data_IF_923233936159
#
_entry.id   IF_923233936159
#
_cell.length_a   1.000
_cell.length_b   1.000
_cell.length_c   1.000
_cell.angle_alpha   90.00
_cell.angle_beta   90.00
_cell.angle_gamma   90.00
#
_symmetry.space_group_name_H-M   'P 1'
#
loop_
_entity.id
_entity.type
_entity.pdbx_description
1 polymer ?
#
# COMPACT_ATOMS: atom_id res chain seq x y z
N UNK A 1 22.34 19.58 -16.76
CA UNK A 1 20.88 18.95 -16.48
C UNK A 1 20.89 18.62 -15.53
N UNK A 2 21.22 18.91 -14.25
CA UNK A 2 20.84 17.16 -12.97
C UNK A 2 19.93 16.80 -13.42
N UNK A 3 19.80 14.92 -13.21
CA UNK A 3 18.73 14.22 -14.00
C UNK A 3 18.32 14.36 -12.05
N UNK A 4 16.96 15.38 -12.14
CA UNK A 4 16.20 14.97 -10.54
C UNK A 4 15.21 13.96 -10.72
N UNK A 5 15.36 12.66 -11.07
CA UNK A 5 14.60 11.40 -10.87
C UNK A 5 14.65 11.28 -9.44
N UNK A 6 13.26 11.09 -8.72
CA UNK A 6 12.63 11.29 -7.39
C UNK A 6 12.95 10.26 -7.54
N UNK A 7 13.83 9.25 -6.18
CA UNK A 7 14.04 8.24 -6.10
C UNK A 7 12.66 7.43 -5.82
N UNK A 8 12.20 6.46 -6.25
CA UNK A 8 11.96 5.11 -5.86
C UNK A 8 10.37 5.60 -5.88
N UNK A 9 9.40 5.03 -6.42
CA UNK A 9 8.11 4.76 -6.68
C UNK A 9 8.16 3.92 -5.59
N UNK A 10 8.06 4.47 -3.94
CA UNK A 10 7.94 3.46 -2.53
C UNK A 10 6.04 4.06 -2.14
N UNK A 11 5.65 3.02 -2.14
CA UNK A 11 4.20 3.59 -1.26
C UNK A 11 4.69 2.99 0.07
N UNK A 12 4.01 4.09 1.20
CA UNK A 12 3.78 3.67 2.68
C UNK A 12 2.15 2.54 3.06
N UNK A 13 2.48 1.49 3.24
CA UNK A 13 1.17 0.43 3.80
C UNK A 13 0.47 1.57 4.85
N UNK A 14 -0.77 1.70 4.35
CA UNK A 14 -1.22 2.50 5.43
C UNK A 14 -2.07 1.59 6.79
N UNK A 15 -1.48 0.13 6.66
CA UNK A 15 -2.20 -0.71 8.09
C UNK A 15 -0.75 -1.16 8.75
N UNK A 16 0.30 -0.79 7.79
CA UNK A 16 1.61 -1.74 8.71
C UNK A 16 2.70 -0.46 8.48
N UNK A 17 2.20 0.33 7.84
CA UNK A 17 3.27 1.73 8.29
C UNK A 17 4.75 1.46 7.81
N UNK A 18 5.01 0.39 7.16
CA UNK A 18 5.82 0.30 6.15
C UNK A 18 6.12 0.11 4.90
N UNK A 19 7.18 1.18 4.32
CA UNK A 19 7.54 1.62 2.67
C UNK A 19 7.95 0.42 1.30
N UNK A 20 6.32 0.13 1.06
CA UNK A 20 6.79 -1.21 0.02
C UNK A 20 6.77 -0.52 -1.86
N UNK A 21 8.10 -1.20 -2.55
CA UNK A 21 7.89 -0.86 -3.80
C UNK A 21 6.85 -0.78 -4.42
N UNK A 22 6.71 0.15 -5.33
CA UNK A 22 5.54 0.25 -6.44
C UNK A 22 5.66 -1.28 -7.15
N UNK A 23 6.72 -2.14 -7.04
CA UNK A 23 6.82 -3.16 -8.06
C UNK A 23 5.79 -4.55 -7.23
N UNK A 24 5.83 -3.87 -5.80
CA UNK A 24 5.58 -5.25 -4.76
C UNK A 24 3.97 -4.86 -4.94
N UNK A 25 3.01 -6.06 -4.97
CA UNK A 25 1.64 -5.93 -5.11
C UNK A 25 1.17 -5.03 -4.36
N UNK A 26 1.05 -3.82 -4.74
CA UNK A 26 0.14 -2.94 -4.00
C UNK A 26 -1.33 -2.92 -4.09
N UNK A 27 -2.05 -3.40 -2.99
CA UNK A 27 -3.29 -3.41 -2.80
C UNK A 27 -4.75 -1.90 -2.46
N UNK A 28 -5.66 -1.43 -2.68
CA UNK A 28 -6.67 -0.89 -2.63
C UNK A 28 -7.74 -1.79 -1.83
N UNK A 29 -7.53 -0.84 -0.47
CA UNK A 29 -8.85 -1.67 0.19
C UNK A 29 -10.35 -0.43 -0.61
N UNK A 30 -10.96 -1.39 -0.25
CA UNK A 30 -12.42 -1.07 -1.20
C UNK A 30 -13.04 -0.21 -0.03
N UNK A 31 -12.64 -0.16 1.54
CA UNK A 31 -13.51 0.41 2.40
C UNK A 31 -12.82 2.27 2.72
N UNK A 32 -11.44 1.65 2.90
CA UNK A 32 -10.56 2.99 2.85
C UNK A 32 -9.66 3.47 1.92
N UNK A 33 -9.83 2.79 0.46
CA UNK A 33 -9.68 3.50 -0.57
C UNK A 33 -7.90 3.70 -0.62
N UNK A 34 -7.24 3.23 0.83
CA UNK A 34 -5.34 3.15 0.71
C UNK A 34 -5.14 1.93 0.33
N UNK A 35 -3.91 3.03 0.04
CA UNK A 35 -2.61 1.33 -0.33
C UNK A 35 -2.54 0.66 0.60
N UNK A 36 -2.41 -0.71 0.34
CA UNK A 36 -2.33 -1.36 1.36
C UNK A 36 -0.51 -2.71 0.57
N UNK A 37 -0.50 -3.85 1.38
CA UNK A 37 0.60 -4.54 0.42
C UNK A 37 -0.56 -6.15 0.94
N UNK A 38 -0.01 -7.05 -0.10
CA UNK A 38 -0.72 -8.06 -0.17
C UNK A 38 -0.93 -8.57 1.27
N UNK A 39 -0.37 -8.68 2.39
CA UNK A 39 0.02 -9.30 3.35
C UNK A 39 -1.24 -8.21 4.53
N UNK A 40 -1.25 -7.09 4.54
CA UNK A 40 -2.72 -6.14 5.60
C UNK A 40 -3.63 -6.37 4.47
N UNK A 41 -3.78 -6.33 3.31
CA UNK A 41 -5.27 -6.27 2.80
C UNK A 41 -5.56 -8.18 2.42
N UNK A 42 -7.18 -8.54 2.41
CA UNK A 42 -7.96 -9.59 2.73
C UNK A 42 -7.98 -10.12 1.18
N UNK A 43 -8.35 -10.83 0.79
CA UNK A 43 -8.55 -11.49 -0.97
C UNK A 43 -9.76 -10.99 -1.12
N UNK A 44 -10.45 -10.17 0.01
CA UNK A 44 -11.80 -9.28 -0.30
C UNK A 44 -11.66 -8.17 -0.62
N UNK A 45 -10.48 -7.81 -0.75
CA UNK A 45 -10.21 -6.22 -0.71
C UNK A 45 -10.39 -5.44 0.47
N UNK A 46 -10.34 -6.13 1.50
CA UNK A 46 -10.29 -5.24 3.05
C UNK A 46 -9.04 -5.19 3.85
N UNK A 47 -8.67 -4.47 4.08
CA UNK A 47 -7.16 -4.15 4.73
C UNK A 47 -7.93 -4.89 6.36
N UNK A 48 -7.00 -5.18 6.92
CA UNK A 48 -6.99 -5.74 7.98
C UNK A 48 -7.44 -4.94 9.45
N UNK A 49 -7.17 -3.73 8.99
CA UNK A 49 -7.97 -2.69 10.33
C UNK A 49 -9.61 -2.18 9.91
N UNK A 50 -9.69 -2.10 8.41
CA UNK A 50 -10.97 -2.17 8.48
C UNK A 50 -11.84 -3.32 8.46
N UNK A 51 -11.10 -4.63 8.90
CA UNK A 51 -11.67 -5.73 8.69
C UNK A 51 -11.76 -6.16 10.09
N UNK A 52 -11.22 -5.89 10.97
CA UNK A 52 -11.41 -5.51 12.49
C UNK A 52 -12.76 -4.54 13.28
N UNK A 53 -13.30 -3.76 12.66
CA UNK A 53 -13.87 -2.63 12.84
C UNK A 53 -15.54 -3.29 12.70
#
# INVERSE_FOLDING_TARGET
>A
MPTNFPPKEQFACAACGEDYARETAVHECRMCHRAYCEECIDKQGICVPCKEK
#
